data_IF_618217927469
#
_entry.id   IF_618217927469
#
_cell.length_a   1.000
_cell.length_b   1.000
_cell.length_c   1.000
_cell.angle_alpha   90.00
_cell.angle_beta   90.00
_cell.angle_gamma   90.00
#
_symmetry.space_group_name_H-M   'P 1'
#
loop_
_entity.id
_entity.type
_entity.pdbx_description
1 polymer ?
#
# COMPACT_ATOMS: atom_id res chain seq x y z
N UNK A 1 26.42 3.39 -25.14
CA UNK A 1 25.44 2.93 -24.61
C UNK A 1 25.28 2.11 -23.67
N UNK A 2 25.42 2.39 -22.49
CA UNK A 2 25.33 1.28 -21.09
C UNK A 2 23.73 0.22 -21.06
N UNK A 3 24.01 -0.79 -21.22
CA UNK A 3 22.42 -1.92 -20.96
C UNK A 3 22.76 -1.17 -19.13
N UNK A 4 21.52 -0.70 -19.17
CA UNK A 4 20.85 -0.80 -17.46
C UNK A 4 20.62 -2.36 -17.49
N UNK A 5 21.12 -3.58 -16.86
CA UNK A 5 20.70 -5.00 -16.19
C UNK A 5 19.96 -4.54 -15.56
N UNK A 6 18.85 -4.51 -16.11
CA UNK A 6 17.03 -4.83 -14.89
C UNK A 6 17.74 -5.83 -14.46
N UNK A 7 17.86 -5.59 -13.09
CA UNK A 7 17.73 -6.69 -12.19
C UNK A 7 16.24 -7.82 -12.05
N UNK A 8 16.09 -9.02 -12.66
CA UNK A 8 15.07 -9.29 -12.94
C UNK A 8 14.65 -9.92 -11.85
N UNK A 9 12.93 -10.91 -12.16
CA UNK A 9 12.60 -11.39 -10.68
C UNK A 9 12.92 -12.54 -10.56
N UNK A 10 13.93 -13.48 -11.83
CA UNK A 10 14.88 -14.41 -10.82
C UNK A 10 15.82 -14.04 -10.04
N UNK A 11 16.62 -12.84 -9.57
CA UNK A 11 17.39 -12.47 -8.81
C UNK A 11 16.40 -11.62 -7.59
N UNK A 12 15.62 -11.36 -7.21
CA UNK A 12 14.60 -10.96 -6.45
C UNK A 12 13.80 -12.04 -5.73
N UNK A 13 13.71 -13.19 -6.32
CA UNK A 13 13.11 -14.74 -5.96
C UNK A 13 14.52 -15.75 -5.56
N UNK A 14 15.49 -15.19 -6.07
CA UNK A 14 16.50 -16.01 -5.65
C UNK A 14 17.64 -15.26 -4.22
N UNK A 15 16.94 -14.27 -3.64
CA UNK A 15 16.57 -13.88 -2.22
C UNK A 15 15.72 -14.37 -1.34
N UNK A 16 14.43 -15.20 -1.95
CA UNK A 16 13.37 -15.44 -1.75
C UNK A 16 13.65 -17.42 -1.70
N UNK A 17 14.30 -17.88 -0.52
CA UNK A 17 14.63 -19.20 -0.85
C UNK A 17 13.01 -20.39 -1.12
N UNK A 18 13.08 -20.73 -2.47
CA UNK A 18 12.33 -21.72 -2.80
C UNK A 18 12.26 -22.18 -1.11
N UNK A 19 10.88 -22.80 -0.95
CA UNK A 19 10.92 -23.98 0.23
C UNK A 19 11.62 -24.76 0.47
N UNK A 20 12.89 -24.27 1.69
CA UNK A 20 13.75 -25.45 2.07
C UNK A 20 13.56 -26.06 3.19
N UNK A 21 12.50 -27.11 3.56
CA UNK A 21 11.78 -28.04 4.57
C UNK A 21 12.93 -27.85 5.68
N UNK A 22 13.66 -27.05 6.35
CA UNK A 22 14.13 -27.19 7.99
C UNK A 22 13.28 -25.99 8.82
N UNK A 23 12.47 -26.87 9.44
CA UNK A 23 12.23 -26.97 10.14
C UNK A 23 12.78 -26.00 11.35
N UNK A 24 12.68 -24.49 11.13
CA UNK A 24 13.16 -23.61 11.48
C UNK A 24 13.04 -23.48 13.10
N UNK A 25 13.68 -23.85 14.37
CA UNK A 25 13.77 -23.76 15.78
C UNK A 25 13.08 -22.72 16.12
N UNK A 26 12.03 -23.26 16.75
CA UNK A 26 11.08 -21.80 17.51
C UNK A 26 12.14 -20.96 17.97
N UNK A 27 12.71 -20.12 17.40
CA UNK A 27 13.29 -18.64 18.07
C UNK A 27 11.81 -17.85 17.60
N UNK A 28 11.87 -17.11 18.93
CA UNK A 28 11.03 -16.01 19.29
C UNK A 28 11.13 -14.63 17.76
N UNK A 29 10.17 -14.19 17.17
CA UNK A 29 10.41 -13.45 16.09
C UNK A 29 10.22 -11.99 16.48
N UNK A 30 11.59 -11.38 16.45
CA UNK A 30 11.13 -10.10 17.16
C UNK A 30 10.87 -8.86 15.54
N UNK A 31 9.63 -8.40 16.30
CA UNK A 31 8.59 -7.59 15.11
C UNK A 31 9.04 -5.88 15.38
N UNK A 32 8.57 -5.20 14.44
CA UNK A 32 7.84 -3.68 14.58
C UNK A 32 7.24 -3.37 13.55
N UNK A 33 6.22 -2.47 14.60
CA UNK A 33 4.62 -2.33 13.40
C UNK A 33 4.82 -0.82 13.25
N UNK A 34 4.59 -0.42 12.22
CA UNK A 34 4.95 1.13 12.10
C UNK A 34 3.48 1.63 11.51
N UNK A 35 3.12 2.57 12.65
CA UNK A 35 1.35 2.72 12.44
C UNK A 35 0.53 1.52 12.75
N UNK A 36 0.55 1.30 14.39
CA UNK A 36 0.36 -0.11 14.80
C UNK A 36 -0.84 0.63 15.67
N UNK A 37 -1.75 1.91 15.45
CA UNK A 37 -2.67 1.95 15.48
C UNK A 37 -3.95 2.39 14.85
N UNK A 38 -3.37 2.51 13.61
CA UNK A 38 -4.42 2.14 11.95
C UNK A 38 -4.71 0.97 12.28
N UNK A 39 -5.80 0.74 11.06
CA UNK A 39 -6.49 -0.75 10.83
C UNK A 39 -5.63 -2.04 10.43
N UNK A 40 -4.64 -1.67 9.69
CA UNK A 40 -3.54 -2.23 9.05
C UNK A 40 -2.50 -3.13 10.63
N UNK A 41 -1.98 -1.97 11.02
CA UNK A 41 -1.55 -1.86 12.78
C UNK A 41 -2.24 -3.16 13.78
N UNK A 42 -3.57 -2.21 13.92
CA UNK A 42 -4.52 -3.26 14.90
C UNK A 42 -4.91 -4.89 14.04
N UNK A 43 -4.75 -4.92 13.19
CA UNK A 43 -5.01 -6.54 12.14
C UNK A 43 -3.88 -7.40 12.37
N UNK A 44 -2.59 -6.12 12.91
CA UNK A 44 -1.01 -6.78 12.78
C UNK A 44 -1.13 -7.42 14.39
N UNK A 45 -0.92 -6.72 15.24
CA UNK A 45 -1.39 -7.20 16.69
C UNK A 45 -2.35 -7.96 17.17
N UNK A 46 -3.47 -7.98 16.71
CA UNK A 46 -4.75 -9.08 16.64
C UNK A 46 -3.53 -10.63 16.04
N UNK A 47 -3.19 -10.44 15.08
CA UNK A 47 -2.41 -11.56 15.06
C UNK A 47 -1.10 -12.20 15.59
N UNK A 48 -0.70 -10.81 16.34
CA UNK A 48 0.62 -11.48 17.05
C UNK A 48 0.06 -11.94 18.54
N UNK A 49 -1.28 -11.04 18.97
CA UNK A 49 -1.98 -11.60 20.28
C UNK A 49 -2.36 -12.79 20.50
N UNK A 50 -2.76 -13.47 19.02
CA UNK A 50 -3.32 -14.98 18.72
C UNK A 50 -1.68 -15.67 19.11
N UNK A 51 -0.84 -15.46 19.06
CA UNK A 51 0.44 -16.73 19.88
C UNK A 51 1.70 -15.64 20.50
N UNK A 52 1.25 -15.25 21.39
CA UNK A 52 2.37 -13.80 21.66
C UNK A 52 3.76 -14.08 22.25
N UNK A 53 3.71 -15.20 22.53
CA UNK A 53 4.90 -16.82 22.90
C UNK A 53 6.24 -16.49 21.57
N UNK A 54 5.55 -16.26 20.46
CA UNK A 54 6.12 -16.47 19.34
C UNK A 54 6.60 -15.09 19.00
N UNK A 55 6.39 -13.99 19.36
CA UNK A 55 6.80 -12.56 18.99
C UNK A 55 7.03 -12.16 20.24
N UNK A 56 8.31 -10.98 19.48
CA UNK A 56 8.74 -10.17 20.62
C UNK A 56 8.73 -8.90 20.10
N UNK A 57 7.72 -7.84 20.58
CA UNK A 57 7.43 -6.60 20.06
C UNK A 57 8.88 -5.61 20.21
N UNK A 58 9.43 -5.27 19.20
CA UNK A 58 10.65 -4.34 19.60
C UNK A 58 10.56 -3.16 19.45
N UNK A 59 9.42 -2.57 18.01
CA UNK A 59 8.95 -0.99 18.32
C UNK A 59 7.85 -0.87 18.08
N UNK A 60 6.96 0.19 18.33
CA UNK A 60 5.37 0.47 17.93
C UNK A 60 5.26 1.73 17.26
N UNK A 61 4.83 2.39 16.46
CA UNK A 61 4.67 3.86 16.11
C UNK A 61 3.24 4.03 15.96
N UNK A 62 2.70 5.58 15.96
CA UNK A 62 1.23 5.92 15.94
C UNK A 62 1.87 7.12 15.44
N UNK A 63 0.64 7.71 14.71
CA UNK A 63 0.64 9.19 14.31
C UNK A 63 0.47 10.50 15.51
N UNK A 64 -0.39 10.06 15.87
CA UNK A 64 -1.18 11.38 17.59
C UNK A 64 -1.75 10.81 18.28
N UNK A 65 -1.93 9.25 18.52
CA UNK A 65 -2.88 8.32 19.13
C UNK A 65 -1.93 7.80 19.87
N UNK A 66 -1.41 8.99 21.25
CA UNK A 66 -0.65 8.27 22.50
C UNK A 66 -1.87 7.31 23.35
N UNK A 67 -2.93 7.12 23.66
CA UNK A 67 -3.80 6.27 24.41
C UNK A 67 -3.63 5.06 24.07
N UNK A 68 -3.76 4.58 22.56
CA UNK A 68 -3.76 3.36 21.99
C UNK A 68 -2.70 3.04 21.61
N UNK A 69 -1.45 3.78 21.57
CA UNK A 69 0.12 3.40 21.50
C UNK A 69 0.60 2.90 22.87
N UNK A 70 -0.03 3.57 24.16
CA UNK A 70 0.70 2.97 24.95
C UNK A 70 -0.51 1.84 25.39
N UNK A 71 -1.27 1.78 25.06
CA UNK A 71 -2.02 0.43 26.00
C UNK A 71 -1.36 -0.86 24.65
N UNK A 72 -1.23 -0.20 23.37
CA UNK A 72 -0.35 -1.57 23.05
C UNK A 72 1.15 -2.17 23.55
N UNK A 73 2.02 -1.09 23.81
CA UNK A 73 2.84 -0.59 24.18
C UNK A 73 3.28 -1.72 25.54
N UNK A 74 2.37 -1.46 26.51
CA UNK A 74 1.78 -2.26 27.71
C UNK A 74 1.75 -3.74 27.69
N UNK A 75 0.98 -3.68 26.77
CA UNK A 75 0.50 -5.49 26.42
C UNK A 75 1.43 -6.12 26.03
N UNK A 76 2.20 -5.52 25.27
CA UNK A 76 2.96 -6.02 24.22
C UNK A 76 4.49 -6.47 24.44
N UNK A 77 4.50 -5.06 26.33
CA UNK A 77 6.06 -5.12 26.22
C UNK A 77 6.93 -4.39 25.59
N UNK A 78 6.48 -3.85 24.23
CA UNK A 78 7.76 -3.10 23.67
C UNK A 78 8.84 -2.46 24.08
N UNK A 79 9.69 -2.87 23.34
CA UNK A 79 10.77 -1.71 23.65
C UNK A 79 11.31 -0.66 23.37
N UNK A 80 10.57 -0.06 22.53
CA UNK A 80 10.79 1.25 21.70
C UNK A 80 9.23 1.63 21.22
N UNK A 81 8.53 2.92 21.75
CA UNK A 81 7.47 3.37 21.17
C UNK A 81 7.66 5.13 20.42
N UNK A 82 7.23 5.36 19.19
CA UNK A 82 7.46 6.52 18.75
C UNK A 82 6.02 7.14 17.98
N UNK A 83 5.38 8.56 18.87
CA UNK A 83 4.68 9.20 17.59
C UNK A 83 5.34 10.03 17.13
N UNK A 84 4.50 10.19 15.34
CA UNK A 84 5.29 10.98 14.91
C UNK A 84 4.93 12.25 14.95
N UNK A 85 3.53 13.20 16.01
CA UNK A 85 3.73 14.56 16.14
C UNK A 85 4.70 14.69 17.49
N UNK A 86 5.34 15.41 17.13
CA UNK A 86 6.43 15.72 18.25
C UNK A 86 5.78 16.48 19.20
N UNK A 87 4.26 17.56 19.23
CA UNK A 87 4.19 17.48 20.42
C UNK A 87 3.26 17.10 21.80
N UNK A 88 3.37 15.69 21.26
CA UNK A 88 2.93 14.72 21.95
C UNK A 88 3.78 13.74 22.79
N UNK A 89 5.31 14.30 22.92
CA UNK A 89 6.34 13.50 23.63
C UNK A 89 6.21 13.85 24.54
N UNK A 90 5.74 14.60 25.51
CA UNK A 90 5.79 14.73 26.99
C UNK A 90 4.38 14.05 27.42
N UNK A 91 3.11 13.92 26.56
CA UNK A 91 2.27 12.90 27.11
C UNK A 91 2.60 11.64 27.01
N UNK A 92 3.71 11.18 25.82
CA UNK A 92 3.59 10.09 25.32
C UNK A 92 4.71 9.81 27.02
N UNK A 93 5.53 10.55 27.32
CA UNK A 93 7.01 10.02 28.59
C UNK A 93 5.78 9.80 29.64
N UNK A 94 4.94 10.95 30.21
CA UNK A 94 4.28 11.18 31.13
C UNK A 94 3.47 9.22 31.22
N UNK A 95 2.92 8.87 30.07
CA UNK A 95 1.99 7.73 30.55
C UNK A 95 3.01 6.66 30.39
N UNK A 96 4.05 6.76 29.77
CA UNK A 96 4.85 5.80 30.16
C UNK A 96 6.29 5.52 31.16
N UNK A 97 5.56 6.36 31.83
CA UNK A 97 6.80 6.60 33.32
C UNK A 97 6.74 5.57 33.75
N UNK A 98 7.76 4.64 34.53
CA UNK A 98 8.11 3.55 35.57
C UNK A 98 7.82 2.33 34.67
N UNK A 99 7.52 2.10 33.26
CA UNK A 99 7.45 1.01 32.33
C UNK A 99 8.80 0.40 32.13
N UNK A 100 9.72 1.51 31.87
CA UNK A 100 10.88 1.02 31.43
C UNK A 100 10.72 0.85 29.48
N UNK A 101 9.61 1.63 29.18
CA UNK A 101 9.66 1.19 27.66
C UNK A 101 10.40 2.93 27.22
N UNK A 102 11.26 2.73 26.39
CA UNK A 102 11.87 3.95 25.87
C UNK A 102 11.00 4.41 24.30
N UNK A 103 10.71 5.67 24.45
CA UNK A 103 9.91 6.53 23.49
C UNK A 103 10.50 7.63 23.23
N UNK A 104 9.80 8.33 21.79
CA UNK A 104 10.38 9.51 20.94
C UNK A 104 9.29 10.00 20.48
N UNK A 105 9.44 11.29 19.76
CA UNK A 105 8.62 11.79 18.78
C UNK A 105 8.91 12.00 17.93
N UNK A 106 8.25 13.09 16.84
CA UNK A 106 8.92 13.82 15.32
C UNK A 106 9.35 12.27 14.57
N UNK A 107 9.43 12.81 12.77
CA UNK A 107 10.27 11.77 12.53
C UNK A 107 11.59 11.11 12.88
N UNK A 108 12.19 11.23 12.93
CA UNK A 108 13.17 10.78 13.63
C UNK A 108 13.00 9.75 14.39
N UNK A 109 12.47 9.86 15.29
CA UNK A 109 11.80 8.73 16.41
C UNK A 109 10.98 7.61 15.24
N UNK A 110 10.38 8.26 14.46
CA UNK A 110 9.82 6.93 13.49
C UNK A 110 10.90 6.34 12.46
N UNK A 111 11.86 6.71 12.27
CA UNK A 111 12.91 6.72 11.18
C UNK A 111 13.62 5.49 12.75
N UNK A 112 14.25 6.06 13.53
CA UNK A 112 14.79 4.98 14.69
C UNK A 112 14.31 3.73 15.16
N UNK A 113 12.83 4.17 15.37
CA UNK A 113 11.74 2.21 15.00
C UNK A 113 11.92 1.41 14.30
N UNK A 114 12.20 2.20 12.95
CA UNK A 114 12.43 1.27 11.63
C UNK A 114 14.22 0.85 11.96
N UNK A 115 14.66 1.44 12.36
CA UNK A 115 15.83 1.36 12.13
C UNK A 115 16.20 -0.14 13.34
N UNK A 116 15.68 -0.04 14.56
CA UNK A 116 15.93 -0.92 15.26
C UNK A 116 16.08 -2.32 14.72
N UNK A 117 16.72 -3.09 15.75
CA UNK A 117 16.75 -4.60 15.32
C UNK A 117 15.47 -5.51 15.12
N UNK A 118 14.75 -5.67 14.33
CA UNK A 118 13.88 -7.15 14.26
C UNK A 118 14.21 -8.00 13.17
N UNK A 119 13.51 -8.79 12.95
CA UNK A 119 13.48 -9.39 12.08
C UNK A 119 12.67 -9.70 10.91
N UNK A 120 11.27 -9.23 11.49
CA UNK A 120 10.18 -8.41 10.46
C UNK A 120 9.47 -7.36 11.10
N UNK A 121 9.11 -6.47 9.94
CA UNK A 121 8.58 -5.07 10.07
C UNK A 121 7.69 -5.32 9.16
N UNK A 122 6.18 -4.21 9.97
CA UNK A 122 5.25 -3.98 9.27
C UNK A 122 5.35 -2.61 9.06
N UNK A 123 5.01 -2.07 7.68
CA UNK A 123 5.30 -0.78 6.96
C UNK A 123 3.86 -0.37 6.97
N UNK A 124 2.90 0.38 7.86
CA UNK A 124 2.03 0.57 8.08
C UNK A 124 1.35 1.82 8.10
N UNK A 125 2.27 2.92 8.16
CA UNK A 125 2.11 4.28 7.70
C UNK A 125 1.98 4.60 6.79
N UNK A 126 0.84 5.55 6.79
CA UNK A 126 0.02 6.03 5.26
C UNK A 126 0.81 7.20 4.85
N UNK A 127 0.99 7.21 3.58
CA UNK A 127 1.35 8.43 2.31
C UNK A 127 2.90 8.38 2.42
N UNK A 128 3.09 9.55 1.26
CA UNK A 128 4.87 9.71 1.28
C UNK A 128 5.70 9.33 2.96
N UNK A 129 4.95 10.01 4.33
CA UNK A 129 5.86 9.89 5.42
C UNK A 129 6.17 8.53 5.19
N UNK A 130 5.39 7.40 5.32
CA UNK A 130 6.15 6.33 5.19
C UNK A 130 7.88 5.64 4.75
N UNK A 131 8.00 6.48 3.71
CA UNK A 131 8.71 6.29 2.80
C UNK A 131 10.51 6.47 3.43
N UNK A 132 10.50 6.98 4.34
CA UNK A 132 11.80 7.11 5.24
C UNK A 132 12.12 6.04 5.75
N UNK A 133 11.00 6.10 6.61
CA UNK A 133 11.55 4.64 7.67
C UNK A 133 11.31 3.72 6.94
N UNK A 134 10.55 3.32 6.06
CA UNK A 134 10.51 2.24 5.22
C UNK A 134 11.52 1.74 4.70
N UNK A 135 12.40 3.18 4.04
CA UNK A 135 13.56 2.76 3.22
C UNK A 135 15.01 2.50 4.82
N UNK A 136 14.75 2.96 5.53
CA UNK A 136 15.64 2.69 6.84
C UNK A 136 15.53 1.29 6.97
N UNK A 137 14.49 0.72 7.21
CA UNK A 137 14.02 -0.71 6.96
C UNK A 137 15.21 -1.54 6.02
N UNK A 138 14.54 -1.38 5.12
CA UNK A 138 15.60 -1.47 3.71
C UNK A 138 17.02 -1.89 3.78
N UNK A 139 17.30 -0.54 4.32
CA UNK A 139 18.59 -0.55 4.22
C UNK A 139 19.55 -1.32 5.31
N UNK A 140 18.90 -2.30 6.62
CA UNK A 140 19.36 -2.66 7.50
C UNK A 140 18.89 -4.36 6.59
N UNK A 141 18.65 -4.73 5.66
CA UNK A 141 18.30 -5.88 4.91
C UNK A 141 17.28 -6.69 5.44
N UNK A 142 15.97 -5.87 5.92
CA UNK A 142 14.76 -6.37 6.98
C UNK A 142 13.96 -7.11 6.24
N UNK A 143 13.35 -8.33 7.07
CA UNK A 143 11.73 -8.80 5.57
C UNK A 143 10.76 -7.52 6.55
N UNK A 144 10.25 -6.95 5.26
CA UNK A 144 9.12 -5.75 5.34
C UNK A 144 7.87 -6.34 4.70
N UNK A 145 6.40 -6.77 5.62
CA UNK A 145 5.78 -6.38 5.29
C UNK A 145 4.95 -4.88 4.54
N UNK A 146 5.45 -4.71 3.33
CA UNK A 146 4.73 -3.73 2.79
C UNK A 146 3.65 -3.38 2.82
N UNK A 147 2.42 -2.26 3.76
CA UNK A 147 1.41 -1.90 3.64
C UNK A 147 1.22 -0.57 2.73
N UNK A 148 1.84 0.20 2.92
CA UNK A 148 2.05 1.43 2.65
C UNK A 148 2.52 1.43 0.85
N UNK A 149 1.71 1.31 0.22
CA UNK A 149 1.82 1.41 -1.70
C UNK A 149 2.23 2.74 -2.04
N UNK A 150 2.05 3.76 -1.29
CA UNK A 150 2.76 4.92 -1.59
C UNK A 150 4.52 4.87 -1.35
N UNK A 151 4.91 4.23 -0.96
CA UNK A 151 6.64 3.90 -0.76
C UNK A 151 6.50 3.95 -2.48
N UNK A 152 5.80 2.90 -3.17
CA UNK A 152 6.24 2.32 -4.38
C UNK A 152 5.94 3.41 -5.41
N UNK A 153 4.33 3.88 -4.91
CA UNK A 153 3.57 4.68 -6.56
C UNK A 153 5.04 6.01 -6.34
N UNK A 154 5.71 6.37 -5.27
CA UNK A 154 6.65 7.90 -5.23
C UNK A 154 7.65 7.49 -5.74
N UNK A 155 8.20 6.50 -5.15
CA UNK A 155 9.92 5.99 -4.96
C UNK A 155 10.23 4.68 -5.47
N UNK A 156 9.15 4.02 -6.55
CA UNK A 156 9.20 2.59 -6.73
C UNK A 156 10.87 2.03 -7.11
N UNK A 157 11.14 2.61 -8.19
CA UNK A 157 12.22 1.87 -9.11
C UNK A 157 13.38 2.12 -7.95
N UNK A 158 13.48 3.58 -7.23
CA UNK A 158 14.52 3.44 -6.21
C UNK A 158 14.78 2.87 -4.93
N UNK A 159 13.15 2.25 -4.69
CA UNK A 159 12.91 1.65 -3.49
C UNK A 159 13.38 0.10 -3.58
N UNK A 160 13.09 -0.39 -4.81
CA UNK A 160 13.34 -1.97 -4.83
C UNK A 160 14.88 -2.09 -5.03
N UNK A 161 15.19 -0.99 -6.21
CA UNK A 161 17.07 -1.24 -6.11
C UNK A 161 17.61 -0.86 -4.42
N UNK A 162 17.28 -0.27 -4.19
CA UNK A 162 18.06 0.39 -2.64
C UNK A 162 17.87 -1.22 -1.70
N UNK A 163 16.42 -1.67 -1.68
CA UNK A 163 15.63 -3.35 -1.06
C UNK A 163 16.71 -4.33 -1.48
N UNK A 164 16.99 -4.73 -2.62
CA UNK A 164 17.82 -5.67 -3.30
C UNK A 164 19.21 -5.59 -3.21
N UNK A 165 19.59 -4.44 -3.20
CA UNK A 165 21.35 -3.99 -2.60
C UNK A 165 21.37 -4.15 -1.36
N UNK A 166 20.66 -4.27 -0.45
CA UNK A 166 20.62 -4.38 0.80
C UNK A 166 20.33 -5.59 1.45
N UNK A 167 19.78 -6.55 0.54
CA UNK A 167 19.21 -7.82 0.54
C UNK A 167 18.14 -7.85 1.78
N UNK A 168 17.37 -6.75 1.22
CA UNK A 168 15.52 -7.10 2.49
C UNK A 168 14.94 -8.05 1.51
N UNK A 169 13.84 -8.56 2.06
CA UNK A 169 12.89 -9.16 1.68
C UNK A 169 11.39 -7.99 1.62
N UNK A 170 10.68 -7.43 0.58
CA UNK A 170 9.63 -7.39 0.45
C UNK A 170 8.29 -8.12 0.16
N UNK A 171 7.69 -8.34 1.20
CA UNK A 171 6.47 -8.39 1.11
C UNK A 171 5.00 -8.08 1.26
N UNK A 172 4.02 -8.29 -0.20
CA UNK A 172 2.90 -7.20 -0.30
C UNK A 172 2.25 -7.66 0.53
N UNK A 173 1.59 -6.96 1.50
CA UNK A 173 0.78 -6.80 2.36
C UNK A 173 -0.84 -6.08 2.32
N UNK A 174 -0.66 -5.57 0.97
CA UNK A 174 -1.90 -5.30 0.71
C UNK A 174 -2.25 -6.71 -0.19
N UNK A 175 -3.52 -6.61 0.24
CA UNK A 175 -4.35 -8.00 -0.48
C UNK A 175 -4.26 -8.57 -1.16
N UNK A 176 -4.35 -7.82 -2.73
CA UNK A 176 -4.41 -8.13 -4.39
C UNK A 176 -3.17 -8.42 -4.40
N UNK A 177 -1.89 -7.58 -4.28
CA UNK A 177 -0.50 -7.94 -4.28
C UNK A 177 -0.23 -8.58 -3.72
N UNK A 178 -0.85 -9.59 -2.57
CA UNK A 178 -0.47 -10.86 -1.76
C UNK A 178 -0.71 -11.80 -2.15
N UNK A 179 -1.95 -11.61 -2.85
CA UNK A 179 -2.57 -12.54 -4.09
C UNK A 179 -1.86 -12.92 -5.26
N UNK A 180 -1.22 -11.73 -6.11
CA UNK A 180 -0.71 -12.37 -6.99
C UNK A 180 1.13 -13.00 -6.39
N UNK A 181 1.39 -12.11 -5.24
CA UNK A 181 2.65 -13.09 -5.01
C UNK A 181 2.31 -14.59 -4.67
N UNK A 182 1.22 -14.73 -4.22
CA UNK A 182 0.38 -16.24 -3.35
C UNK A 182 0.80 -17.14 -4.91
N UNK A 183 0.14 -16.22 -6.15
CA UNK A 183 -0.39 -17.31 -7.37
C UNK A 183 0.95 -17.17 -8.29
N UNK A 184 1.89 -16.00 -7.83
CA UNK A 184 3.09 -15.98 -8.41
C UNK A 184 3.73 -17.39 -8.37
N UNK A 185 3.82 -17.73 -6.68
CA UNK A 185 4.52 -19.07 -6.24
C UNK A 185 4.26 -20.32 -6.95
N UNK A 186 3.65 -20.63 -8.00
CA UNK A 186 3.08 -21.80 -8.60
C UNK A 186 4.17 -21.64 -10.21
N UNK A 187 4.98 -20.46 -10.47
CA UNK A 187 5.37 -20.14 -11.65
C UNK A 187 6.31 -19.81 -11.81
N UNK A 188 7.67 -18.97 -12.84
CA UNK A 188 8.52 -18.30 -12.87
C UNK A 188 7.91 -17.03 -13.48
N UNK A 189 8.97 -15.67 -13.94
CA UNK A 189 8.47 -14.42 -13.91
C UNK A 189 8.39 -14.90 -15.89
N UNK A 190 9.33 -16.08 -16.62
CA UNK A 190 9.39 -16.04 -17.77
C UNK A 190 8.21 -16.87 -18.43
N UNK A 191 7.67 -17.75 -17.13
CA UNK A 191 6.09 -18.44 -17.57
C UNK A 191 4.67 -17.39 -17.56
N UNK A 192 5.21 -16.14 -16.88
CA UNK A 192 4.13 -15.42 -16.84
C UNK A 192 3.39 -14.68 -18.04
N UNK A 193 2.28 -14.17 -18.21
CA UNK A 193 1.66 -13.57 -19.48
C UNK A 193 1.19 -12.48 -18.90
N UNK A 194 0.30 -12.40 -17.55
CA UNK A 194 0.24 -10.91 -17.37
C UNK A 194 -0.56 -11.67 -15.50
N UNK A 195 -0.83 -9.77 -15.02
CA UNK A 195 -1.39 -10.36 -13.71
C UNK A 195 -2.33 -9.52 -14.12
N UNK A 196 -3.72 -10.21 -13.27
CA UNK A 196 -4.93 -9.51 -12.38
C UNK A 196 -5.29 -9.24 -11.60
N UNK A 197 -5.71 -7.92 -11.71
CA UNK A 197 -6.08 -6.99 -10.28
C UNK A 197 -7.47 -7.53 -10.24
N UNK A 198 -8.22 -7.20 -8.82
CA UNK A 198 -9.64 -7.78 -8.82
C UNK A 198 -9.51 -5.82 -7.86
N UNK A 199 -10.61 -5.42 -8.37
CA UNK A 199 -11.49 -4.64 -7.73
C UNK A 199 -12.62 -4.75 -7.60
N UNK A 200 -13.49 -4.04 -6.15
CA UNK A 200 -14.80 -4.21 -6.02
C UNK A 200 -15.81 -3.13 -6.73
N UNK A 201 -15.27 -2.55 -7.63
CA UNK A 201 -16.06 -1.97 -8.03
C UNK A 201 -16.17 -0.18 -7.46
N UNK A 202 -15.89 -0.12 -6.45
CA UNK A 202 -16.78 0.48 -5.47
C UNK A 202 -18.49 0.97 -5.06
N UNK A 203 -18.56 2.11 -4.40
CA UNK A 203 -20.18 2.46 -4.52
C UNK A 203 -20.71 2.38 -5.84
N UNK A 204 -20.13 2.75 -6.47
CA UNK A 204 -20.87 3.75 -7.56
C UNK A 204 -20.41 2.38 -9.50
N UNK A 205 -19.94 1.58 -8.64
CA UNK A 205 -20.00 0.70 -9.84
C UNK A 205 -21.42 0.47 -11.08
N UNK A 206 -22.68 0.97 -10.70
CA UNK A 206 -24.24 0.70 -11.48
C UNK A 206 -24.27 2.25 -11.34
N UNK A 207 -23.69 2.84 -11.38
CA UNK A 207 -24.02 4.43 -11.39
C UNK A 207 -24.06 4.97 -13.22
N UNK A 208 -24.85 6.10 -13.42
CA UNK A 208 -24.53 6.73 -14.57
C UNK A 208 -23.85 7.52 -14.31
N UNK A 209 -22.95 7.77 -15.49
CA UNK A 209 -22.04 9.30 -15.44
C UNK A 209 -22.69 10.37 -14.95
N UNK A 210 -23.34 10.70 -15.44
CA UNK A 210 -24.15 11.98 -14.93
C UNK A 210 -23.84 12.04 -13.71
N UNK A 211 -24.26 10.93 -12.34
CA UNK A 211 -24.46 10.56 -11.39
C UNK A 211 -23.60 10.51 -10.18
N UNK A 212 -22.60 9.96 -10.54
CA UNK A 212 -21.31 9.53 -9.98
C UNK A 212 -20.82 11.33 -9.98
N UNK A 213 -20.73 12.27 -11.28
CA UNK A 213 -20.21 13.75 -11.13
C UNK A 213 -20.62 14.63 -9.62
N UNK A 214 -22.13 14.08 -9.32
CA UNK A 214 -22.26 14.67 -8.51
C UNK A 214 -22.58 14.00 -7.07
N UNK A 215 -21.99 12.76 -7.04
CA UNK A 215 -21.72 11.85 -5.61
C UNK A 215 -21.83 12.54 -4.73
N UNK A 216 -22.23 12.71 -3.68
CA UNK A 216 -21.95 13.18 -2.48
C UNK A 216 -20.82 12.17 -1.78
N UNK A 217 -20.18 13.34 -0.54
CA UNK A 217 -19.24 12.56 0.31
C UNK A 217 -19.37 11.56 1.15
N UNK A 218 -21.27 11.52 1.41
CA UNK A 218 -21.77 10.36 2.33
C UNK A 218 -22.29 9.18 1.30
N UNK A 219 -22.41 9.22 -0.40
CA UNK A 219 -22.72 8.26 -0.75
C UNK A 219 -20.77 7.61 -1.42
N UNK A 220 -20.00 8.53 -1.23
CA UNK A 220 -18.32 8.16 -1.82
C UNK A 220 -18.06 6.91 -0.63
N UNK A 221 -18.60 7.17 0.95
CA UNK A 221 -18.16 6.75 1.88
C UNK A 221 -18.56 5.46 2.08
N UNK A 222 -19.54 4.87 1.80
CA UNK A 222 -20.58 3.66 1.76
C UNK A 222 -19.51 2.30 0.27
N UNK A 223 -18.51 1.73 1.63
CA UNK A 223 -17.93 0.75 0.52
C UNK A 223 -19.06 -0.67 0.74
N UNK A 224 -19.01 -1.21 -0.36
CA UNK A 224 -20.10 -2.61 0.09
C UNK A 224 -18.90 -3.58 0.47
N UNK A 225 -17.67 -3.80 0.84
CA UNK A 225 -17.57 -4.57 1.34
C UNK A 225 -16.28 -4.68 2.60
N UNK A 226 -15.89 -3.85 2.29
CA UNK A 226 -14.49 -3.60 3.49
C UNK A 226 -15.40 -1.86 4.19
N UNK A 227 -14.80 -1.93 5.57
CA UNK A 227 -14.61 -1.13 6.32
C UNK A 227 -12.98 -0.36 5.97
N UNK A 228 -13.31 1.01 5.97
CA UNK A 228 -11.58 1.47 5.68
C UNK A 228 -11.81 3.03 5.98
N UNK A 229 -10.80 3.59 6.04
CA UNK A 229 -10.41 5.24 6.39
C UNK A 229 -11.03 5.50 5.16
N UNK A 230 -11.20 7.21 5.36
CA UNK A 230 -12.00 7.78 4.47
C UNK A 230 -11.12 8.18 2.93
N UNK A 231 -9.73 8.23 3.16
CA UNK A 231 -9.26 8.55 1.86
C UNK A 231 -8.96 7.33 0.90
N UNK A 232 -8.87 6.53 1.63
CA UNK A 232 -8.84 4.96 0.94
C UNK A 232 -10.01 4.34 0.44
N UNK A 233 -11.00 4.64 1.41
CA UNK A 233 -12.84 4.33 0.51
C UNK A 233 -12.83 5.43 -0.60
N UNK A 234 -12.82 6.92 -0.42
CA UNK A 234 -13.03 7.70 -1.89
C UNK A 234 -12.49 7.30 -3.11
N UNK A 235 -11.00 6.76 -2.70
CA UNK A 235 -10.09 6.69 -3.97
C UNK A 235 -11.15 4.90 -4.41
N UNK A 236 -11.12 3.63 -3.40
CA UNK A 236 -11.76 3.07 -3.96
C UNK A 236 -13.37 3.48 -5.19
N UNK A 237 -14.19 4.49 -4.53
CA UNK A 237 -15.04 4.74 -5.55
C UNK A 237 -14.72 5.47 -6.54
N UNK A 238 -13.58 6.32 -6.62
CA UNK A 238 -12.80 6.20 -8.31
C UNK A 238 -12.22 5.61 -8.72
N UNK A 239 -11.97 4.64 -8.44
CA UNK A 239 -10.94 3.66 -8.83
C UNK A 239 -9.41 4.36 -9.09
N UNK A 240 -9.18 5.49 -8.12
CA UNK A 240 -7.61 5.56 -7.58
C UNK A 240 -7.45 5.04 -7.01
N UNK A 241 -7.89 4.34 -6.15
CA UNK A 241 -6.85 3.44 -5.17
C UNK A 241 -6.70 2.02 -6.42
N UNK A 242 -7.19 1.33 -7.17
CA UNK A 242 -6.77 0.40 -8.19
C UNK A 242 -5.96 1.00 -9.49
N UNK A 243 -5.60 2.04 -9.35
CA UNK A 243 -4.72 2.95 -10.41
C UNK A 243 -3.39 3.25 -9.46
N UNK A 244 -3.44 3.31 -7.69
CA UNK A 244 -2.19 3.09 -7.39
C UNK A 244 -1.68 1.52 -6.97
N UNK A 245 -2.62 0.60 -6.91
CA UNK A 245 -2.46 -0.94 -6.86
C UNK A 245 -1.53 -1.30 -8.37
N UNK A 246 -2.40 -0.98 -9.08
CA UNK A 246 -1.77 -1.00 -10.82
C UNK A 246 -0.02 -0.60 -10.58
N UNK A 247 0.12 0.86 -10.04
CA UNK A 247 1.43 1.22 -10.36
C UNK A 247 2.46 0.26 -9.09
N UNK A 248 2.00 0.31 -8.07
CA UNK A 248 2.37 -0.70 -7.12
C UNK A 248 3.17 -2.53 -7.73
N UNK A 249 2.11 -2.66 -7.94
CA UNK A 249 2.14 -4.21 -8.90
C UNK A 249 3.38 -3.80 -9.97
N UNK A 250 3.48 -2.76 -10.89
CA UNK A 250 4.53 -2.99 -11.80
C UNK A 250 5.81 -2.63 -11.06
N UNK A 251 5.87 -2.45 -9.80
CA UNK A 251 7.11 -2.45 -9.63
C UNK A 251 7.34 -3.32 -8.06
N UNK A 252 6.66 -3.80 -7.79
CA UNK A 252 6.64 -5.20 -6.89
C UNK A 252 7.13 -6.55 -8.00
N UNK A 253 6.57 -6.46 -8.78
CA UNK A 253 6.95 -7.82 -9.60
C UNK A 253 7.03 -7.64 -11.28
N UNK A 254 8.00 -6.12 -11.11
CA UNK A 254 8.74 -5.57 -12.40
C UNK A 254 8.36 -6.13 -13.52
N UNK A 255 6.92 -5.66 -13.80
CA UNK A 255 5.78 -5.94 -14.63
C UNK A 255 5.33 -4.27 -15.68
N UNK A 256 5.73 -4.43 -17.01
CA UNK A 256 5.12 -3.11 -17.91
C UNK A 256 3.78 -3.06 -17.69
N UNK A 257 3.43 -1.85 -17.77
CA UNK A 257 1.83 -1.32 -17.96
C UNK A 257 0.97 -2.82 -18.76
N UNK A 258 1.72 -3.48 -19.59
CA UNK A 258 0.79 -4.09 -20.81
C UNK A 258 0.69 -5.24 -20.49
N UNK A 259 1.45 -5.79 -19.35
CA UNK A 259 1.37 -7.08 -18.52
C UNK A 259 0.38 -6.51 -17.18
N UNK A 260 -0.22 -5.93 -16.98
CA UNK A 260 -1.32 -5.69 -15.42
C UNK A 260 -2.52 -5.39 -16.01
N UNK A 261 -3.93 -6.05 -15.99
CA UNK A 261 -5.04 -6.16 -16.12
C UNK A 261 -5.52 -6.09 -14.95
N UNK A 262 -6.59 -5.20 -15.39
CA UNK A 262 -7.85 -4.58 -13.88
C UNK A 262 -9.23 -5.65 -14.11
N UNK A 263 -10.06 -6.27 -13.67
CA UNK A 263 -11.47 -7.18 -13.61
C UNK A 263 -12.15 -6.28 -11.83
N UNK A 264 -13.26 -5.80 -12.83
CA UNK A 264 -14.08 -5.57 -11.24
C UNK A 264 -14.94 -6.78 -11.12
N UNK A 265 -14.63 -6.95 -9.57
CA UNK A 265 -15.18 -8.41 -8.51
C UNK A 265 -15.85 -8.45 -7.57
N UNK A 266 -17.44 -7.83 -7.79
CA UNK A 266 -18.12 -7.27 -6.43
C UNK A 266 -17.88 -8.15 -5.81
N UNK A 267 -18.02 -8.99 -5.26
CA UNK A 267 -17.51 -9.88 -4.41
C UNK A 267 -16.03 -9.79 -3.40
N UNK A 268 -15.83 -9.45 -4.02
CA UNK A 268 -14.49 -9.31 -3.21
C UNK A 268 -13.34 -10.66 -2.91
N UNK A 269 -13.83 -11.93 -3.58
CA UNK A 269 -13.45 -13.00 -2.81
C UNK A 269 -12.10 -13.70 -4.01
N UNK A 270 -12.24 -13.30 -4.73
CA UNK A 270 -11.03 -13.14 -5.52
C UNK A 270 -10.25 -12.25 -5.92
N UNK A 271 -9.07 -12.01 -4.94
CA UNK A 271 -8.20 -10.71 -4.50
C UNK A 271 -7.37 -10.67 -5.71
N UNK A 272 -7.02 -11.62 -6.27
CA UNK A 272 -6.01 -11.36 -7.74
C UNK A 272 -5.47 -13.10 -8.25
N UNK A 273 -5.22 -12.42 -9.73
CA UNK A 273 -5.01 -13.70 -10.80
C UNK A 273 -3.88 -13.89 -11.38
N UNK A 274 -2.75 -15.16 -11.69
CA UNK A 274 -2.14 -14.74 -12.92
C UNK A 274 -2.34 -15.77 -14.08
N UNK A 275 -2.33 -15.45 -15.25
CA UNK A 275 -1.85 -16.21 -16.11
C UNK A 275 -0.49 -16.31 -17.18
N UNK A 276 -0.48 -17.78 -17.44
CA UNK A 276 0.66 -18.14 -17.50
C UNK A 276 0.57 -17.96 -19.47
N UNK A 277 1.85 -18.34 -19.90
CA UNK A 277 1.58 -18.67 -21.14
C UNK A 277 0.79 -19.67 -21.53
N UNK A 278 1.06 -20.74 -20.94
CA UNK A 278 -0.09 -22.16 -21.45
C UNK A 278 -1.86 -21.84 -21.13
N UNK A 279 -1.71 -20.65 -20.68
CA UNK A 279 -3.19 -19.92 -20.71
C UNK A 279 -3.79 -20.21 -19.51
N UNK A 280 -3.44 -21.30 -18.58
CA UNK A 280 -3.77 -21.55 -17.27
C UNK A 280 -3.57 -19.88 -16.39
N UNK A 281 -4.74 -20.17 -15.78
CA UNK A 281 -4.99 -19.02 -14.54
C UNK A 281 -4.75 -19.77 -13.24
N UNK A 282 -4.05 -18.92 -12.48
CA UNK A 282 -3.88 -19.26 -10.63
C UNK A 282 -4.74 -18.27 -10.13
N UNK A 283 -5.51 -18.35 -9.35
CA UNK A 283 -6.06 -17.33 -8.28
C UNK A 283 -5.97 -17.30 -6.67
N UNK A 284 -6.08 -16.30 -6.48
CA UNK A 284 -5.91 -16.32 -4.86
C UNK A 284 -7.50 -16.52 -4.18
N UNK A 285 -7.87 -17.29 -3.43
CA UNK A 285 -9.10 -16.68 -3.14
C UNK A 285 -9.05 -16.17 -1.52
N UNK A 286 -10.06 -15.63 -0.75
CA UNK A 286 -10.23 -15.43 0.33
C UNK A 286 -11.21 -14.64 1.20
N UNK A 287 -11.61 -14.54 2.16
CA UNK A 287 -12.66 -13.39 2.57
C UNK A 287 -12.47 -12.31 2.36
N UNK A 288 -12.87 -11.07 2.38
CA UNK A 288 -11.98 -9.80 2.54
C UNK A 288 -11.85 -9.22 3.95
N UNK A 289 -10.78 -9.82 4.07
CA UNK A 289 -10.27 -9.38 5.59
C UNK A 289 -8.55 -9.22 5.87
N UNK A 290 -8.42 -8.32 6.08
CA UNK A 290 -6.52 -8.17 5.65
C UNK A 290 -5.70 -8.82 6.96
N UNK A 291 -6.55 -9.53 7.98
CA UNK A 291 -5.74 -10.43 8.61
C UNK A 291 -5.33 -12.08 7.63
N UNK A 292 -5.50 -11.99 6.46
CA UNK A 292 -4.99 -12.90 5.97
C UNK A 292 -4.05 -12.93 4.93
N UNK A 293 -3.99 -11.42 4.29
CA UNK A 293 -2.61 -11.14 3.65
C UNK A 293 -1.15 -11.36 4.95
N UNK A 294 -1.76 -10.48 5.68
CA UNK A 294 -0.77 -10.02 6.92
C UNK A 294 -0.16 -11.16 7.72
N UNK A 295 -1.26 -12.10 7.64
CA UNK A 295 -0.86 -13.58 7.86
C UNK A 295 0.01 -14.30 7.05
N UNK A 296 -0.25 -14.27 5.97
CA UNK A 296 0.87 -15.26 4.99
C UNK A 296 2.29 -14.01 5.11
N UNK A 297 2.37 -12.46 5.25
CA UNK A 297 3.63 -11.53 5.16
C UNK A 297 4.58 -12.00 6.51
N UNK A 298 3.50 -12.36 7.98
CA UNK A 298 4.01 -12.65 9.25
C UNK A 298 4.18 -13.90 9.32
N UNK A 299 4.04 -14.84 8.81
CA UNK A 299 4.51 -16.35 8.73
C UNK A 299 5.59 -16.82 7.86
N UNK A 300 5.59 -15.87 6.61
CA UNK A 300 6.60 -16.04 5.58
C UNK A 300 7.59 -17.24 6.11
N UNK A 301 8.62 -17.44 5.13
CA UNK A 301 8.20 -18.60 4.29
C UNK A 301 7.37 -19.98 4.64
N UNK A 302 6.89 -19.70 5.69
CA UNK A 302 5.43 -20.73 6.50
C UNK A 302 4.06 -20.01 6.56
N UNK A 303 3.13 -20.88 6.67
CA UNK A 303 1.87 -19.95 7.29
C UNK A 303 1.35 -20.31 8.17
N UNK A 304 0.82 -19.45 9.09
CA UNK A 304 0.12 -19.56 10.45
C UNK A 304 -1.36 -19.36 10.08
N UNK A 305 -1.48 -20.21 11.36
CA UNK A 305 -3.45 -19.75 11.49
C UNK A 305 -3.78 -18.37 11.44
N UNK A 306 -4.59 -18.67 10.57
CA UNK A 306 -5.58 -17.28 9.79
C UNK A 306 -6.71 -17.34 10.89
N UNK A 307 -7.41 -15.64 11.23
CA UNK A 307 -8.08 -15.38 11.94
C UNK A 307 -9.20 -15.16 11.20
N UNK A 308 -9.39 -14.49 9.93
CA UNK A 308 -10.16 -14.25 9.18
C UNK A 308 -11.65 -15.59 8.82
N UNK A 309 -12.47 -15.56 8.57
CA UNK A 309 -13.78 -16.33 8.07
C UNK A 309 -12.81 -17.40 6.76
N UNK A 310 -13.10 -18.59 7.14
CA UNK A 310 -13.41 -19.46 6.16
C UNK A 310 -14.03 -19.23 4.89
N UNK A 311 -13.44 -19.40 3.69
CA UNK A 311 -14.64 -19.42 2.43
C UNK A 311 -15.59 -20.52 2.49
N UNK A 312 -16.91 -20.29 2.21
CA UNK A 312 -17.69 -21.35 2.14
C UNK A 312 -18.06 -20.62 0.43
N UNK A 313 -17.73 -21.56 -0.70
CA UNK A 313 -17.64 -21.68 -1.76
C UNK A 313 -19.35 -21.90 -2.31
N UNK A 314 -19.82 -22.86 -1.92
CA UNK A 314 -21.10 -23.58 -2.39
C UNK A 314 -22.06 -22.63 -1.59
N UNK A 315 -21.85 -22.07 -0.47
CA UNK A 315 -22.44 -20.77 0.08
C UNK A 315 -22.87 -19.65 -1.07
N UNK A 316 -21.48 -19.15 -1.56
CA UNK A 316 -21.36 -18.16 -1.93
C UNK A 316 -21.84 -18.13 -3.74
N UNK A 317 -21.95 -19.52 -4.11
CA UNK A 317 -22.41 -20.04 -5.33
C UNK A 317 -21.81 -19.19 -6.71
N UNK A 318 -22.10 -18.08 -6.76
CA UNK A 318 -21.37 -17.06 -7.89
C UNK A 318 -20.71 -16.28 -7.91
N UNK A 319 -19.47 -16.40 -8.64
CA UNK A 319 -18.38 -15.57 -9.03
C UNK A 319 -18.46 -14.41 -10.31
N UNK A 320 -18.42 -13.48 -10.42
CA UNK A 320 -18.85 -11.99 -11.16
C UNK A 320 -17.56 -11.37 -11.89
N UNK A 321 -17.71 -11.57 -13.01
CA UNK A 321 -16.15 -10.32 -13.37
C UNK A 321 -16.92 -9.15 -14.41
N UNK A 322 -16.89 -8.02 -15.15
CA UNK A 322 -16.51 -7.32 -15.19
C UNK A 322 -15.51 -6.49 -15.72
N UNK A 323 -15.30 -5.72 -16.84
CA UNK A 323 -14.21 -4.91 -17.59
C UNK A 323 -14.77 -3.30 -16.90
N UNK A 324 -13.56 -3.15 -16.43
CA UNK A 324 -13.76 -1.11 -16.01
C UNK A 324 -13.63 -0.75 -16.99
N UNK A 325 -14.77 0.43 -16.42
CA UNK A 325 -15.40 1.37 -16.98
C UNK A 325 -14.18 2.98 -17.09
N UNK A 326 -13.26 2.64 -18.14
CA UNK A 326 -12.39 3.87 -18.00
C UNK A 326 -13.03 4.86 -18.10
N UNK A 327 -14.34 5.40 -18.89
CA UNK A 327 -14.91 6.11 -19.05
C UNK A 327 -15.32 7.20 -17.75
N UNK A 328 -16.11 6.20 -17.16
CA UNK A 328 -17.17 6.24 -15.63
C UNK A 328 -15.58 6.71 -14.81
N UNK A 329 -14.61 6.00 -14.76
CA UNK A 329 -13.50 6.24 -13.45
C UNK A 329 -11.95 5.99 -14.79
N UNK A 330 -12.12 7.68 -14.72
CA UNK A 330 -10.92 7.57 -15.27
C UNK A 330 -9.31 8.07 -14.79
N UNK A 331 -9.44 7.52 -13.67
CA UNK A 331 -8.28 7.62 -12.44
C UNK A 331 -7.33 6.39 -12.62
N UNK A 332 -8.27 5.25 -13.30
CA UNK A 332 -7.70 4.07 -13.08
C UNK A 332 -6.44 4.07 -14.79
N UNK A 333 -7.25 5.03 -15.62
CA UNK A 333 -6.78 5.02 -16.86
C UNK A 333 -5.59 5.96 -16.52
N UNK A 334 -5.37 6.90 -15.98
CA UNK A 334 -4.20 7.96 -15.27
C UNK A 334 -3.28 7.32 -14.77
N UNK A 335 -3.41 6.10 -14.06
CA UNK A 335 -2.14 5.65 -13.73
C UNK A 335 -1.71 4.69 -14.34
N UNK A 336 -1.94 4.02 -15.92
CA UNK A 336 -1.03 3.66 -16.53
C UNK A 336 -0.70 4.54 -17.42
N UNK A 337 -1.10 5.59 -17.39
CA UNK A 337 -0.31 6.85 -18.44
C UNK A 337 0.66 7.23 -17.48
N UNK A 338 0.54 7.74 -16.22
CA UNK A 338 1.97 7.93 -15.21
C UNK A 338 2.92 6.69 -15.44
N UNK A 339 2.69 5.73 -15.33
CA UNK A 339 3.44 4.37 -15.66
C UNK A 339 3.73 4.56 -17.17
N UNK A 340 3.32 4.73 -17.96
CA UNK A 340 4.12 5.01 -19.14
C UNK A 340 5.10 6.22 -19.83
N UNK A 341 4.62 7.60 -19.04
CA UNK A 341 5.25 8.55 -18.72
C UNK A 341 6.68 8.16 -17.90
N UNK A 342 6.11 7.58 -16.66
CA UNK A 342 7.70 7.54 -15.93
C UNK A 342 8.29 8.39 -15.17
N UNK A 343 9.67 8.64 -14.59
CA UNK A 343 10.14 9.91 -14.34
C UNK A 343 9.45 10.95 -13.29
N UNK A 344 8.96 10.17 -12.18
CA UNK A 344 8.45 10.46 -11.18
C UNK A 344 6.47 11.38 -11.64
N UNK A 345 6.06 11.00 -12.66
CA UNK A 345 4.72 11.23 -13.06
C UNK A 345 4.17 10.21 -12.04
N UNK A 346 4.21 9.14 -11.50
CA UNK A 346 3.59 8.21 -10.10
C UNK A 346 3.47 8.75 -9.12
N UNK A 347 4.65 9.64 -9.28
CA UNK A 347 4.26 10.40 -7.80
C UNK A 347 3.84 11.91 -7.86
N UNK A 348 3.28 12.62 -8.91
CA UNK A 348 2.73 13.58 -9.31
C UNK A 348 1.04 12.73 -9.18
N UNK A 349 0.84 12.00 -9.57
CA UNK A 349 -0.59 10.85 -9.76
C UNK A 349 -0.77 10.69 -8.47
N UNK A 350 -0.23 10.61 -7.49
CA UNK A 350 -0.29 10.32 -6.26
C UNK A 350 -0.71 11.74 -5.80
N UNK A 351 0.23 12.38 -5.41
CA UNK A 351 0.18 13.72 -4.86
C UNK A 351 -1.29 14.58 -5.22
N UNK A 352 -1.36 14.68 -6.44
CA UNK A 352 -2.44 15.30 -6.79
C UNK A 352 -3.40 14.55 -6.42
N UNK A 353 -3.73 13.47 -6.47
CA UNK A 353 -4.86 12.41 -5.77
C UNK A 353 -5.58 13.42 -4.82
N UNK A 354 -4.48 12.63 -3.36
CA UNK A 354 -4.44 13.49 -1.95
C UNK A 354 -4.83 14.77 -2.06
N UNK A 355 -4.55 15.58 -2.72
CA UNK A 355 -4.95 16.75 -2.81
C UNK A 355 -6.53 16.98 -3.29
N UNK A 356 -6.90 16.32 -4.55
CA UNK A 356 -8.26 16.30 -4.55
C UNK A 356 -8.81 15.63 -3.49
N UNK A 357 -8.49 14.52 -3.71
CA UNK A 357 -9.50 13.41 -2.14
C UNK A 357 -9.92 14.64 -0.67
N UNK A 358 -8.62 15.10 -0.33
CA UNK A 358 -8.57 16.52 0.89
C UNK A 358 -9.96 17.44 0.11
N UNK A 359 -9.74 17.94 -0.62
CA UNK A 359 -10.33 19.22 -1.52
C UNK A 359 -12.34 18.65 -1.53
N UNK A 360 -12.15 17.60 -1.63
CA UNK A 360 -13.49 16.63 -1.74
C UNK A 360 -14.07 16.17 -0.47
N UNK A 361 -13.40 15.69 0.07
CA UNK A 361 -13.58 15.33 1.96
C UNK A 361 -14.03 17.15 2.44
N UNK A 362 -13.68 18.50 1.93
CA UNK A 362 -13.42 19.42 2.50
C UNK A 362 -14.97 20.09 1.80
N UNK A 363 -15.64 19.36 0.74
CA UNK A 363 -16.47 20.07 0.23
C UNK A 363 -16.15 21.31 -0.89
N UNK A 364 -14.81 21.75 -1.37
CA UNK A 364 -13.97 21.99 -2.22
C UNK A 364 -14.47 22.13 -4.01
N UNK A 365 -14.90 21.02 -3.88
CA UNK A 365 -14.62 20.08 -5.45
C UNK A 365 -16.29 19.10 -5.45
N UNK A 366 -16.55 18.93 -6.48
CA UNK A 366 -17.53 17.58 -6.82
C UNK A 366 -16.50 16.30 -6.86
N UNK A 367 -17.33 15.41 -6.89
CA UNK A 367 -17.01 14.05 -6.73
C UNK A 367 -16.14 13.74 -7.59
N UNK A 368 -16.85 13.93 -9.16
CA UNK A 368 -16.03 14.03 -10.73
C UNK A 368 -15.09 15.10 -11.42
N UNK A 369 -14.87 15.81 -10.29
CA UNK A 369 -13.36 17.27 -10.41
C UNK A 369 -12.01 16.12 -9.47
N UNK A 370 -12.19 15.07 -9.33
CA UNK A 370 -11.09 14.88 -8.41
C UNK A 370 -9.94 14.10 -9.66
N UNK A 371 -10.78 13.45 -9.97
CA UNK A 371 -9.73 12.77 -11.37
C UNK A 371 -9.53 13.58 -12.57
N UNK A 372 -10.11 14.70 -12.45
CA UNK A 372 -10.38 16.30 -13.48
C UNK A 372 -8.62 16.93 -13.19
N UNK A 373 -8.43 16.84 -11.64
CA UNK A 373 -7.74 17.65 -10.93
C UNK A 373 -6.26 16.75 -11.03
N UNK A 374 -6.57 15.45 -10.86
CA UNK A 374 -5.37 14.78 -11.35
C UNK A 374 -4.40 15.31 -12.52
N UNK A 375 -5.65 14.71 -13.63
CA UNK A 375 -5.15 14.48 -15.14
C UNK A 375 -4.58 15.80 -15.10
N UNK A 376 -4.92 17.30 -14.38
CA UNK A 376 -4.78 18.83 -15.03
C UNK A 376 -3.21 19.17 -14.66
N UNK A 377 -3.27 18.47 -13.30
CA UNK A 377 -1.72 18.30 -12.50
C UNK A 377 -0.59 17.65 -12.91
N UNK A 378 -0.95 16.24 -13.95
CA UNK A 378 -0.08 15.54 -14.56
C UNK A 378 0.66 16.03 -15.99
N UNK A 379 -1.00 16.55 -16.97
CA UNK A 379 -0.08 17.48 -17.54
C UNK A 379 0.63 18.74 -17.52
N UNK A 380 0.16 19.39 -16.39
CA UNK A 380 0.82 20.77 -16.32
C UNK A 380 2.54 20.24 -15.95
N UNK A 381 2.67 18.98 -15.18
CA UNK A 381 3.74 18.60 -14.76
C UNK A 381 4.71 18.29 -15.60
N UNK A 382 4.11 17.25 -16.61
CA UNK A 382 5.09 16.95 -18.06
C UNK A 382 4.83 18.42 -19.16
N UNK A 383 4.15 19.62 -18.89
CA UNK A 383 4.19 20.35 -19.83
C UNK A 383 5.58 21.63 -19.19
N UNK A 384 5.58 21.67 -18.10
CA UNK A 384 6.57 22.00 -17.30
C UNK A 384 8.02 21.49 -17.41
N UNK A 385 8.06 20.19 -18.28
CA UNK A 385 9.51 19.87 -18.36
C UNK A 385 10.13 19.14 -17.34
N UNK A 386 9.42 18.69 -16.20
CA UNK A 386 9.79 18.42 -14.63
C UNK A 386 9.81 17.02 -14.95
N UNK A 387 10.30 16.54 -16.27
CA UNK A 387 10.32 14.83 -15.90
C UNK A 387 12.40 14.49 -16.16
N UNK A 388 12.31 14.27 -14.72
CA UNK A 388 13.90 13.60 -14.29
C UNK A 388 13.67 12.52 -13.59
N UNK A 389 14.39 11.35 -13.92
CA UNK A 389 14.33 10.22 -13.29
C UNK A 389 14.75 10.36 -11.40
N UNK A 390 14.07 10.07 -10.58
CA UNK A 390 14.36 9.82 -9.09
C UNK A 390 15.56 9.07 -8.64
N UNK A 391 16.36 9.88 -8.11
CA UNK A 391 17.67 9.25 -7.79
C UNK A 391 17.80 9.08 -5.92
N UNK A 392 16.57 9.70 -5.69
CA UNK A 392 16.57 9.87 -4.09
C UNK A 392 15.83 9.56 -3.51
N UNK A 393 15.27 9.54 -2.13
CA UNK A 393 14.28 9.76 -1.43
C UNK A 393 13.57 11.03 -1.29
N UNK A 394 14.54 12.22 -0.95
CA UNK A 394 14.50 13.29 -1.39
C UNK A 394 14.08 13.77 -2.52
N UNK A 395 14.30 13.34 -3.88
CA UNK A 395 14.02 13.83 -5.19
C UNK A 395 12.36 13.40 -5.08
N UNK A 396 11.81 12.35 -4.26
CA UNK A 396 10.47 11.78 -4.17
C UNK A 396 9.60 12.82 -3.17
N UNK A 397 9.91 12.79 -2.69
CA UNK A 397 9.78 14.17 -1.61
C UNK A 397 9.54 15.14 -2.54
N UNK A 398 10.47 16.05 -2.84
CA UNK A 398 10.39 17.30 -3.46
C UNK A 398 9.57 17.23 -4.96
N UNK A 399 9.42 16.06 -5.55
CA UNK A 399 8.32 15.80 -6.45
C UNK A 399 7.06 16.17 -5.59
N UNK A 400 7.00 15.16 -5.22
CA UNK A 400 5.46 15.04 -4.19
C UNK A 400 5.15 16.37 -3.42
N UNK A 401 5.94 17.33 -3.19
CA UNK A 401 5.96 18.88 -2.54
C UNK A 401 5.49 19.61 -3.66
N UNK A 402 6.15 19.23 -4.83
CA UNK A 402 5.80 20.66 -6.05
C UNK A 402 4.74 20.03 -6.57
N UNK A 403 4.45 18.90 -6.74
CA UNK A 403 2.91 18.44 -7.37
C UNK A 403 1.81 18.79 -6.93
N UNK A 404 2.18 18.81 -5.49
CA UNK A 404 0.85 19.19 -4.31
C UNK A 404 0.44 20.84 -4.82
N UNK A 405 1.37 21.57 -4.50
CA UNK A 405 1.64 22.60 -4.73
C UNK A 405 1.35 23.25 -6.28
N UNK A 406 1.23 22.54 -7.04
CA UNK A 406 0.44 22.88 -8.10
C UNK A 406 -0.69 22.39 -8.32
N UNK A 407 -0.64 21.33 -8.21
CA UNK A 407 -2.40 20.57 -7.52
C UNK A 407 -3.32 21.58 -7.23
N UNK A 408 -2.80 22.18 -6.00
CA UNK A 408 -3.40 23.55 -5.07
C UNK A 408 -3.67 24.59 -5.66
N UNK A 409 -2.49 25.34 -6.89
CA UNK A 409 -2.87 25.98 -7.87
C UNK A 409 -3.94 26.02 -9.12
N UNK A 410 -4.13 24.70 -9.50
CA UNK A 410 -5.02 24.47 -10.78
C UNK A 410 -6.49 24.11 -9.65
N UNK A 411 -6.29 23.98 -8.26
CA UNK A 411 -7.32 23.59 -7.97
C UNK A 411 -9.32 24.89 -7.98
N UNK A 412 -8.69 25.82 -8.18
CA UNK A 412 -10.12 27.22 -8.18
C UNK A 412 -10.48 26.95 -9.45
N UNK A 413 -9.71 26.80 -10.31
CA UNK A 413 -10.33 26.55 -11.87
C UNK A 413 -10.81 25.67 -12.17
N UNK A 414 -10.60 24.30 -11.65
CA UNK A 414 -11.13 23.32 -11.23
C UNK A 414 -12.58 23.11 -10.68
N UNK A 415 -12.88 23.48 -9.74
CA UNK A 415 -13.72 23.98 -8.47
C UNK A 415 -14.70 24.93 -9.35
N UNK A 416 -14.53 25.96 -10.44
CA UNK A 416 -15.54 26.85 -11.09
C UNK A 416 -15.69 26.12 -12.23
N UNK A 417 -15.24 25.53 -13.34
CA UNK A 417 -15.47 24.08 -14.26
C UNK A 417 -16.74 23.40 -13.69
N UNK A 418 -16.91 23.07 -12.26
CA UNK A 418 -17.76 22.20 -11.83
C UNK A 418 -19.04 22.66 -10.93
N UNK A 419 -19.46 24.15 -11.10
CA UNK A 419 -20.36 25.07 -10.76
C UNK A 419 -21.09 24.83 -12.15
#
# INVERSE_FOLDING_TARGET
MASATVLWFGDLMSAVPLRNNKAAASSVRRVTVLGATGSIGDSTMDLIRAAPERYQVEALTANTNVEALVKLAREFRARFVAVADASKLDELRAALAGTGIQCGAGDSAIVEAAERPSDWLMAAVAGAAGLKPALAAADRGATIALANKECLVCAGDFFMQRAAKAGACILPADSEHNALFQALGSGSREELTRVIITASGGPFRTWAAADIEQATLAQALKHPNWSMGQKITIDSASMMNKGLEVIEASYLFALTPDEIDVLVHPQSIVHGMVEFRDFSVMAQLGSPDMRTPIAHCLGWPDRIPGRAAPLDLAKIGTLTFEAPDYARFPGLKLAYDALRTGHGATTVYNAANEVAVAAFIGQKIRFGAIARLVEATMNAWVRAGNLAPLTSADDAIAVDHNARKMAATLLPQIAAKAS
#
